data_IF_737111438640
#
_entry.id   IF_737111438640
#
_cell.length_a   1.000
_cell.length_b   1.000
_cell.length_c   1.000
_cell.angle_alpha   90.00
_cell.angle_beta   90.00
_cell.angle_gamma   90.00
#
_symmetry.space_group_name_H-M   'P 1'
#
loop_
_entity.id
_entity.type
_entity.pdbx_description
1 polymer ?
#
# COMPACT_ATOMS: atom_id res chain seq x y z
N UNK A 1 14.22 -8.44 14.59
CA UNK A 1 14.51 -7.22 13.82
C UNK A 1 13.04 -6.32 14.59
N UNK A 2 14.01 -5.93 15.67
CA UNK A 2 12.96 -4.98 16.10
C UNK A 2 12.54 -3.36 15.91
N UNK A 3 11.56 -3.23 15.17
CA UNK A 3 11.09 -2.00 14.55
C UNK A 3 10.52 -1.28 15.45
N UNK A 4 10.88 -0.34 16.35
CA UNK A 4 10.50 0.82 16.63
C UNK A 4 9.56 1.93 16.25
N UNK A 5 8.61 1.63 15.63
CA UNK A 5 7.66 2.50 15.58
C UNK A 5 7.27 4.02 15.74
N UNK A 6 8.09 4.95 15.93
CA UNK A 6 8.14 6.68 15.57
C UNK A 6 6.46 6.15 15.58
N UNK A 7 5.04 7.31 16.44
CA UNK A 7 3.98 7.74 15.77
C UNK A 7 3.80 8.68 14.73
N UNK A 8 4.15 8.07 13.41
CA UNK A 8 4.12 8.89 12.04
C UNK A 8 2.48 7.64 11.57
N UNK A 9 2.05 8.57 10.88
CA UNK A 9 0.38 7.34 10.73
C UNK A 9 0.95 6.62 9.13
N UNK A 10 1.90 7.10 8.51
CA UNK A 10 2.02 6.43 7.62
C UNK A 10 3.71 5.84 7.68
N UNK A 11 4.42 4.50 7.35
CA UNK A 11 5.42 4.00 7.66
C UNK A 11 6.19 3.54 5.79
N UNK A 12 6.99 3.81 4.83
CA UNK A 12 7.28 3.53 3.97
C UNK A 12 8.56 2.88 4.05
N UNK A 13 8.76 1.43 3.69
CA UNK A 13 9.99 1.13 3.35
C UNK A 13 10.18 0.48 2.27
N UNK A 14 11.63 0.72 2.03
CA UNK A 14 11.89 0.29 0.52
C UNK A 14 12.54 -1.42 0.75
N UNK A 15 12.29 -2.12 0.21
CA UNK A 15 12.87 -3.73 0.16
C UNK A 15 12.78 -4.65 -1.02
N UNK A 16 13.59 -5.56 -1.33
CA UNK A 16 13.42 -6.33 -2.23
C UNK A 16 12.82 -7.57 -2.00
N UNK A 17 12.39 -7.55 -3.73
CA UNK A 17 11.43 -8.89 -3.54
C UNK A 17 11.70 -9.79 -4.60
N UNK A 18 12.56 -11.03 -5.16
CA UNK A 18 13.09 -11.83 -6.03
C UNK A 18 14.41 -11.09 -6.42
N UNK A 19 15.08 -10.06 -5.48
CA UNK A 19 16.21 -9.22 -5.99
C UNK A 19 15.46 -7.87 -7.04
N UNK A 20 14.12 -7.76 -6.86
CA UNK A 20 13.37 -6.27 -7.64
C UNK A 20 13.05 -5.53 -6.83
N UNK A 21 13.88 -4.14 -6.28
CA UNK A 21 13.38 -3.06 -5.59
C UNK A 21 11.88 -2.90 -5.42
N UNK A 22 11.22 -2.76 -4.33
CA UNK A 22 9.68 -2.70 -4.32
C UNK A 22 9.65 -1.70 -2.75
N UNK A 23 8.76 -1.19 -2.90
CA UNK A 23 8.11 -0.13 -1.76
C UNK A 23 6.74 -0.60 -0.93
N UNK A 24 6.97 -0.81 0.34
CA UNK A 24 5.73 -1.33 1.21
C UNK A 24 5.38 -0.03 1.84
N UNK A 25 4.46 0.37 1.75
CA UNK A 25 3.64 1.21 2.57
C UNK A 25 2.42 0.60 3.84
N UNK A 26 2.78 1.16 4.97
CA UNK A 26 1.62 0.43 6.07
C UNK A 26 0.88 1.82 6.19
N UNK A 27 -0.58 1.50 6.06
CA UNK A 27 -2.11 1.83 6.15
C UNK A 27 -2.46 1.32 7.67
N UNK A 28 -1.96 2.42 8.78
CA UNK A 28 -3.34 2.28 9.66
C UNK A 28 -4.55 1.97 9.63
N UNK A 29 -5.12 1.13 9.37
CA UNK A 29 -6.93 0.95 9.35
C UNK A 29 -7.77 1.57 10.40
N UNK A 30 -7.42 2.25 11.04
CA UNK A 30 -8.43 2.44 12.50
C UNK A 30 -9.42 3.91 12.13
N UNK A 31 -10.10 3.79 10.69
CA UNK A 31 -11.09 5.11 10.64
C UNK A 31 -12.28 4.16 10.11
N UNK A 32 -13.51 4.43 10.73
CA UNK A 32 -14.50 3.56 10.51
C UNK A 32 -15.13 3.93 8.68
N UNK A 33 -15.70 2.54 8.17
CA UNK A 33 -15.82 2.24 6.95
C UNK A 33 -16.63 3.11 6.40
N UNK A 34 -17.96 4.11 6.92
CA UNK A 34 -19.35 4.27 6.57
C UNK A 34 -18.64 5.69 6.02
N UNK A 35 -17.86 6.48 6.10
CA UNK A 35 -17.52 7.83 5.92
C UNK A 35 -16.50 8.15 5.06
N UNK A 36 -16.22 7.54 4.22
CA UNK A 36 -14.51 7.62 3.31
C UNK A 36 -14.92 7.12 1.94
N UNK A 37 -14.94 8.39 0.90
CA UNK A 37 -14.77 7.64 -0.76
C UNK A 37 -13.68 6.66 -0.74
N UNK A 38 -13.17 6.60 -2.16
CA UNK A 38 -12.29 5.36 -2.31
C UNK A 38 -11.44 5.44 -1.36
N UNK A 39 -10.88 4.31 -0.59
CA UNK A 39 -9.64 4.78 0.00
C UNK A 39 -8.42 4.05 -0.60
N UNK A 40 -7.18 4.26 -0.23
CA UNK A 40 -5.80 4.23 -1.10
C UNK A 40 -5.59 3.09 -1.46
N UNK A 41 -6.34 1.97 -1.28
CA UNK A 41 -6.24 0.61 -1.42
C UNK A 41 -6.88 0.04 -2.65
N UNK A 42 -8.26 0.56 -2.46
CA UNK A 42 -9.70 0.58 -3.45
C UNK A 42 -8.86 1.55 -4.62
N UNK A 43 -8.37 2.90 -4.40
CA UNK A 43 -7.90 3.39 -5.69
C UNK A 43 -6.60 2.74 -6.28
N UNK A 44 -5.74 1.86 -5.51
CA UNK A 44 -4.53 1.69 -6.30
C UNK A 44 -5.01 -0.20 -6.55
N UNK A 45 -5.96 -0.22 -6.36
CA UNK A 45 -6.63 -1.53 -6.82
C UNK A 45 -7.51 -1.44 -8.08
N UNK A 46 -8.04 -0.38 -8.59
CA UNK A 46 -8.51 0.34 -9.85
C UNK A 46 -7.93 0.66 -10.40
N UNK A 47 -6.84 1.46 -10.12
CA UNK A 47 -5.51 1.97 -11.20
C UNK A 47 -4.81 0.37 -11.75
N UNK A 48 -4.68 -0.86 -11.42
CA UNK A 48 -4.36 -2.02 -11.54
C UNK A 48 -5.47 -2.12 -12.19
N UNK A 49 -6.49 -2.53 -11.78
CA UNK A 49 -7.51 -3.76 -12.86
C UNK A 49 -8.05 -2.75 -13.89
N UNK A 50 -7.85 -1.54 -13.90
CA UNK A 50 -8.05 -0.96 -15.15
C UNK A 50 -7.35 -0.96 -16.39
N UNK A 51 -6.96 -0.24 -17.72
CA UNK A 51 -6.14 -0.77 -18.60
C UNK A 51 -5.47 -0.32 -18.57
N UNK A 52 -4.26 -1.07 -18.81
CA UNK A 52 -2.93 -1.12 -18.91
C UNK A 52 -2.42 -0.66 -20.22
N UNK A 53 -3.11 -0.49 -20.75
CA UNK A 53 -2.75 0.50 -22.76
C UNK A 53 -2.86 1.79 -22.55
N UNK A 54 -3.48 2.41 -21.56
CA UNK A 54 -3.57 3.91 -20.92
C UNK A 54 -2.22 4.52 -20.87
N UNK A 55 -1.81 5.06 -21.82
CA UNK A 55 -0.35 5.99 -21.49
C UNK A 55 -0.49 6.26 -20.03
N UNK A 56 -1.26 6.94 -19.04
CA UNK A 56 -1.17 7.37 -18.05
C UNK A 56 -0.84 5.91 -16.94
N UNK A 57 -1.24 4.97 -17.48
CA UNK A 57 -1.06 3.92 -16.54
C UNK A 57 0.33 3.69 -16.21
N UNK A 58 1.16 3.85 -17.12
CA UNK A 58 2.48 3.64 -16.83
C UNK A 58 3.15 4.88 -16.09
N UNK A 59 2.59 5.80 -15.78
CA UNK A 59 3.07 7.01 -15.22
C UNK A 59 2.42 6.73 -13.76
N UNK A 60 1.39 5.93 -12.96
CA UNK A 60 1.50 5.93 -11.78
C UNK A 60 1.56 4.34 -11.04
N UNK A 61 2.50 4.00 -10.00
CA UNK A 61 3.16 3.77 -9.35
C UNK A 61 2.28 2.35 -9.54
N UNK A 62 2.65 1.08 -9.93
CA UNK A 62 1.74 0.01 -9.68
C UNK A 62 1.47 -0.89 -8.42
N UNK A 63 0.19 -1.01 -8.26
CA UNK A 63 0.28 -2.18 -7.03
C UNK A 63 0.36 -3.62 -7.05
N UNK A 64 1.55 -4.03 -6.75
CA UNK A 64 2.16 -5.15 -7.25
C UNK A 64 1.38 -6.55 -6.19
N UNK A 65 1.44 -6.02 -4.89
CA UNK A 65 0.59 -6.97 -3.74
C UNK A 65 0.10 -6.30 -2.97
N UNK A 66 -1.45 -6.48 -1.87
CA UNK A 66 -1.82 -6.41 -0.62
C UNK A 66 -1.85 -7.37 0.53
N UNK A 67 -1.70 -7.02 1.27
CA UNK A 67 -2.31 -8.17 2.38
C UNK A 67 -2.60 -7.60 3.62
N UNK A 68 -3.23 -7.60 4.83
CA UNK A 68 -4.14 -7.54 6.17
C UNK A 68 -2.83 -7.88 7.04
N UNK A 69 -2.62 -7.36 8.19
CA UNK A 69 -1.84 -8.10 9.33
C UNK A 69 -2.54 -7.48 10.90
N UNK A 70 -2.74 -8.45 11.81
CA UNK A 70 -3.29 -7.97 12.96
C UNK A 70 -2.04 -7.50 14.00
N UNK A 71 -1.98 -6.07 14.29
CA UNK A 71 -0.98 -5.97 15.02
C UNK A 71 -1.54 -5.58 16.47
N UNK A 72 -0.89 -5.12 17.67
CA UNK A 72 -1.24 -3.99 18.71
C UNK A 72 -2.77 -3.36 18.47
N UNK A 73 -2.54 -2.55 17.62
CA UNK A 73 -3.31 -1.36 17.01
C UNK A 73 -4.50 -2.08 16.53
N UNK A 74 -4.72 -3.43 16.10
CA UNK A 74 -5.85 -3.66 15.09
C UNK A 74 -5.40 -3.96 13.70
N UNK A 75 -6.49 -3.86 12.80
CA UNK A 75 -5.89 -4.40 11.61
C UNK A 75 -5.21 -3.05 10.70
N UNK A 76 -4.20 -4.06 9.80
CA UNK A 76 -3.02 -3.41 9.36
C UNK A 76 -3.15 -3.34 7.75
N UNK A 77 -3.71 -2.30 6.86
CA UNK A 77 -3.03 -2.87 5.35
C UNK A 77 -2.18 -2.83 4.83
N UNK A 78 -1.48 -3.61 4.11
CA UNK A 78 0.26 -3.47 3.84
C UNK A 78 0.02 -3.46 2.25
N UNK A 79 0.57 -1.92 1.73
CA UNK A 79 0.36 -1.80 0.35
C UNK A 79 2.36 -2.59 -0.52
N UNK A 80 2.39 -2.91 -1.59
CA UNK A 80 3.36 -3.53 -2.30
C UNK A 80 3.35 -2.43 -3.64
N UNK A 81 3.97 -2.16 -3.86
CA UNK A 81 3.86 -1.08 -4.64
C UNK A 81 5.33 -1.03 -5.76
N UNK A 82 5.43 -0.96 -6.48
CA UNK A 82 6.39 -0.80 -7.88
C UNK A 82 7.59 0.56 -6.94
N UNK A 83 8.84 0.88 -7.33
CA UNK A 83 9.49 1.72 -6.67
C UNK A 83 9.48 2.66 -8.23
N UNK A 84 9.36 3.89 -7.52
CA UNK A 84 9.27 5.05 -8.13
C UNK A 84 11.10 5.35 -8.46
#
# INVERSE_FOLDING_TARGET
MKLSTSLDPVSILMFFVEDRPSVRKVLISDLPKETRGPDEYSTMKLVRDTNPQSIGWHHVSQLLNSFTHTGPNGEHVYLILEPL
#
